data_IF_166828804563
#
_entry.id   IF_166828804563
#
_cell.length_a   1.000
_cell.length_b   1.000
_cell.length_c   1.000
_cell.angle_alpha   90.00
_cell.angle_beta   90.00
_cell.angle_gamma   90.00
#
_symmetry.space_group_name_H-M   'P 1'
#
loop_
_entity.id
_entity.type
_entity.pdbx_description
1 polymer ?
#
# COMPACT_ATOMS: atom_id res chain seq x y z
N UNK A 1 35.28 0.39 71.40
CA UNK A 1 33.69 0.88 70.39
C UNK A 1 34.86 1.59 69.54
N UNK A 2 35.51 2.10 68.05
CA UNK A 2 35.39 3.12 67.48
C UNK A 2 37.26 2.51 66.60
N UNK A 3 36.81 1.39 65.86
CA UNK A 3 37.75 0.82 64.66
C UNK A 3 37.06 0.84 63.48
N UNK A 4 36.35 0.65 63.08
CA UNK A 4 35.38 0.15 61.73
C UNK A 4 35.32 1.26 60.70
N UNK A 5 35.53 2.33 61.25
CA UNK A 5 35.37 3.84 60.45
C UNK A 5 36.08 3.92 59.33
N UNK A 6 36.80 3.76 59.52
CA UNK A 6 38.65 4.17 58.71
C UNK A 6 38.83 3.70 57.66
N UNK A 7 38.56 2.19 57.56
CA UNK A 7 38.77 1.08 56.51
C UNK A 7 37.74 1.93 55.48
N UNK A 8 36.47 2.26 55.48
CA UNK A 8 35.34 2.34 54.50
C UNK A 8 35.96 3.58 53.87
N UNK A 9 36.78 4.27 54.54
CA UNK A 9 37.16 6.27 53.86
C UNK A 9 37.73 5.87 52.58
N UNK A 10 38.94 4.75 53.25
CA UNK A 10 40.47 4.37 52.29
C UNK A 10 39.83 3.80 50.67
N UNK A 11 38.65 3.18 51.11
CA UNK A 11 38.25 2.10 49.78
C UNK A 11 37.46 3.27 48.85
N UNK A 12 36.96 3.87 48.85
CA UNK A 12 36.04 4.89 47.96
C UNK A 12 36.73 5.77 47.60
N UNK A 13 38.40 6.45 47.97
CA UNK A 13 39.11 7.16 47.48
C UNK A 13 40.01 6.55 46.42
N UNK A 14 40.49 5.09 46.36
CA UNK A 14 41.11 4.72 45.54
C UNK A 14 40.37 4.31 44.01
N UNK A 15 39.25 4.20 44.15
CA UNK A 15 38.49 4.24 43.21
C UNK A 15 38.63 5.50 42.54
N UNK A 16 38.31 6.51 43.00
CA UNK A 16 37.83 7.88 42.12
C UNK A 16 39.29 8.29 41.14
N UNK A 17 40.45 7.62 41.95
CA UNK A 17 41.54 8.08 40.91
C UNK A 17 41.96 7.68 40.18
N UNK A 18 41.08 6.28 39.40
CA UNK A 18 41.35 5.68 38.12
C UNK A 18 40.27 5.89 37.28
N UNK A 19 39.27 6.61 37.30
CA UNK A 19 38.29 7.12 36.34
C UNK A 19 39.37 8.22 35.08
N UNK A 20 39.76 7.84 34.24
CA UNK A 20 39.69 8.70 33.02
C UNK A 20 38.70 9.18 32.99
N UNK A 21 38.58 10.67 32.37
CA UNK A 21 37.26 11.18 31.67
C UNK A 21 37.05 10.60 30.52
N UNK A 22 35.75 10.17 30.80
CA UNK A 22 35.24 9.39 29.32
C UNK A 22 34.50 10.62 28.99
N UNK A 23 35.21 10.85 27.69
CA UNK A 23 34.43 12.40 26.96
C UNK A 23 33.11 11.77 26.37
N UNK A 24 32.52 11.99 27.07
CA UNK A 24 30.86 11.89 26.89
C UNK A 24 30.66 12.59 25.56
N UNK A 25 30.96 11.67 24.53
CA UNK A 25 30.25 12.15 22.62
C UNK A 25 28.92 12.54 22.70
N UNK A 26 29.11 13.63 22.38
CA UNK A 26 27.54 14.09 21.70
C UNK A 26 26.69 13.52 21.16
N UNK A 27 25.51 12.49 22.43
CA UNK A 27 24.93 11.50 21.76
C UNK A 27 23.43 11.68 21.09
N UNK A 28 23.80 13.29 20.93
CA UNK A 28 22.55 14.12 20.33
C UNK A 28 22.45 14.17 19.00
N UNK A 29 23.82 14.30 18.63
CA UNK A 29 23.98 14.07 16.70
C UNK A 29 24.04 13.71 16.07
N UNK A 30 23.32 12.29 16.02
CA UNK A 30 23.35 11.12 15.20
C UNK A 30 21.80 10.63 15.30
N UNK A 31 20.83 11.83 15.27
CA UNK A 31 19.41 10.83 14.80
C UNK A 31 19.79 11.83 13.02
N UNK A 32 20.45 10.44 12.49
CA UNK A 32 20.43 10.66 11.21
C UNK A 32 18.81 9.86 11.06
N UNK A 33 17.69 10.88 10.20
CA UNK A 33 16.49 10.35 9.84
C UNK A 33 16.49 9.83 8.73
N UNK A 34 17.01 8.47 9.74
CA UNK A 34 16.18 7.02 8.46
C UNK A 34 15.08 7.74 7.94
N UNK A 35 14.68 8.13 7.49
CA UNK A 35 13.96 8.27 6.23
C UNK A 35 13.52 6.96 5.68
N UNK A 36 12.79 6.60 6.27
CA UNK A 36 11.92 5.20 5.97
C UNK A 36 11.03 5.64 4.74
N UNK A 37 11.89 5.68 3.18
CA UNK A 37 10.73 5.83 2.45
C UNK A 37 10.14 5.09 2.26
N UNK A 38 8.73 5.07 2.80
CA UNK A 38 7.67 4.38 2.63
C UNK A 38 7.05 4.66 1.16
N UNK A 39 7.27 3.19 0.18
CA UNK A 39 6.87 3.56 -1.07
C UNK A 39 5.72 4.02 -1.30
N UNK A 40 5.30 5.45 -1.80
CA UNK A 40 4.16 6.22 -1.68
C UNK A 40 3.99 5.56 -3.14
N UNK A 41 2.13 4.80 -3.00
CA UNK A 41 0.87 4.49 -3.72
C UNK A 41 0.77 5.84 -4.71
N UNK A 42 1.20 6.16 -5.86
CA UNK A 42 0.66 7.23 -6.31
C UNK A 42 -0.80 6.86 -7.58
N UNK A 43 -1.66 7.05 -7.39
CA UNK A 43 -3.06 6.67 -8.07
C UNK A 43 -3.37 7.77 -9.03
N UNK A 44 -4.04 7.42 -9.58
CA UNK A 44 -5.03 8.70 -9.95
C UNK A 44 -6.15 8.38 -10.55
N UNK A 45 -7.05 8.99 -11.04
CA UNK A 45 -8.50 9.10 -11.08
C UNK A 45 -8.57 7.85 -12.47
N UNK A 46 -8.63 7.14 -12.80
CA UNK A 46 -8.99 6.66 -14.69
C UNK A 46 -10.53 5.99 -14.82
N UNK A 47 -10.70 6.03 -15.91
CA UNK A 47 -11.66 5.65 -16.54
C UNK A 47 -11.60 4.20 -16.37
N UNK A 48 -12.72 3.67 -16.15
CA UNK A 48 -12.52 2.10 -16.27
C UNK A 48 -14.12 1.53 -17.02
N UNK A 49 -13.74 1.14 -18.16
CA UNK A 49 -15.07 0.46 -19.03
C UNK A 49 -15.31 -0.87 -18.97
N UNK A 50 -16.51 -1.39 -18.99
CA UNK A 50 -17.01 -2.98 -19.19
C UNK A 50 -17.22 -3.15 -20.35
N UNK A 51 -16.52 -4.42 -20.80
CA UNK A 51 -16.47 -4.48 -22.05
C UNK A 51 -16.89 -6.61 -22.37
N UNK A 52 -18.47 -6.28 -22.48
CA UNK A 52 -19.10 -8.13 -22.54
C UNK A 52 -18.71 -8.86 -23.62
N UNK A 53 -18.05 -9.79 -24.05
CA UNK A 53 -18.44 -10.57 -24.87
C UNK A 53 -19.33 -11.73 -25.05
N UNK A 54 -20.56 -11.59 -25.76
CA UNK A 54 -21.70 -12.37 -25.53
C UNK A 54 -22.14 -13.37 -27.03
N UNK A 55 -21.89 -14.46 -27.48
CA UNK A 55 -21.76 -14.77 -28.57
C UNK A 55 -20.89 -14.17 -29.57
N UNK A 56 -19.80 -13.98 -29.60
CA UNK A 56 -18.93 -13.12 -30.64
C UNK A 56 -19.82 -11.31 -30.88
N UNK A 57 -20.36 -11.19 -30.31
CA UNK A 57 -20.98 -9.60 -29.67
C UNK A 57 -20.35 -9.16 -28.81
N UNK A 58 -19.82 -7.74 -29.37
CA UNK A 58 -18.89 -6.96 -28.00
C UNK A 58 -20.07 -6.30 -27.90
N UNK A 59 -20.40 -5.91 -26.51
CA UNK A 59 -21.72 -4.85 -26.12
C UNK A 59 -20.74 -4.20 -24.14
N UNK A 60 -21.42 -3.24 -24.31
CA UNK A 60 -20.96 -2.54 -23.08
C UNK A 60 -21.86 -2.72 -21.76
N UNK A 61 -21.18 -3.20 -20.56
CA UNK A 61 -22.49 -4.03 -19.24
C UNK A 61 -22.35 -2.66 -18.61
N UNK A 62 -23.94 -2.20 -18.69
CA UNK A 62 -24.26 -1.25 -18.18
C UNK A 62 -24.55 -1.95 -16.80
N UNK A 63 -24.77 -1.18 -15.52
CA UNK A 63 -25.05 -1.42 -14.11
C UNK A 63 -24.35 -2.14 -13.18
N UNK A 64 -23.19 -2.74 -14.20
CA UNK A 64 -22.01 -3.71 -13.59
C UNK A 64 -21.28 -3.04 -11.97
N UNK A 65 -20.89 -3.82 -11.32
CA UNK A 65 -19.59 -3.17 -10.04
C UNK A 65 -18.26 -3.60 -10.31
N UNK A 66 -17.73 -2.97 -10.28
CA UNK A 66 -16.09 -3.22 -10.66
C UNK A 66 -15.40 -2.63 -9.23
N UNK A 67 -15.04 -3.62 -8.38
CA UNK A 67 -14.10 -2.87 -7.52
C UNK A 67 -12.19 -2.79 -7.95
N UNK A 68 -11.75 -1.94 -7.14
CA UNK A 68 -10.28 -2.16 -7.12
C UNK A 68 -10.55 -2.63 -5.20
N UNK A 69 -9.09 -4.43 -5.48
CA UNK A 69 -9.33 -4.98 -4.75
C UNK A 69 -7.77 -4.69 -3.66
N UNK A 70 -7.03 -4.14 -4.32
CA UNK A 70 -6.25 -3.14 -3.22
C UNK A 70 -6.46 -2.52 -2.79
N UNK A 71 -7.45 -1.69 -2.83
CA UNK A 71 -7.46 -0.44 -2.45
C UNK A 71 -9.20 -0.46 -1.44
N UNK A 72 -9.88 -1.61 -1.64
CA UNK A 72 -11.11 -2.23 -1.57
C UNK A 72 -12.16 -0.83 -2.22
N UNK A 73 -11.39 0.10 -2.97
CA UNK A 73 -12.25 0.62 -3.50
C UNK A 73 -13.71 0.18 -4.08
N UNK A 74 -14.90 1.02 -4.70
CA UNK A 74 -15.92 0.14 -5.60
C UNK A 74 -16.36 1.22 -6.48
N UNK A 75 -16.86 0.99 -8.20
CA UNK A 75 -17.46 1.92 -8.54
C UNK A 75 -18.78 1.17 -9.37
N UNK A 76 -19.69 1.74 -9.59
CA UNK A 76 -20.64 1.12 -10.41
C UNK A 76 -20.81 1.87 -11.96
N UNK A 77 -20.99 0.85 -12.80
CA UNK A 77 -20.41 1.41 -14.06
C UNK A 77 -22.34 2.16 -14.38
N UNK A 78 -21.74 3.33 -15.37
CA UNK A 78 -23.22 3.81 -15.58
C UNK A 78 -23.62 3.60 -16.77
N UNK A 79 -25.14 4.23 -17.35
CA UNK A 79 -25.69 4.13 -18.60
C UNK A 79 -24.77 4.22 -19.79
N UNK A 80 -23.31 4.93 -19.70
CA UNK A 80 -22.15 4.73 -20.78
C UNK A 80 -21.65 3.46 -20.63
N UNK A 81 -21.33 2.67 -19.84
CA UNK A 81 -20.84 1.55 -19.74
C UNK A 81 -19.32 1.76 -19.12
N UNK A 82 -19.26 2.92 -18.80
CA UNK A 82 -18.26 3.35 -17.52
C UNK A 82 -18.31 4.05 -16.13
N UNK A 83 -17.15 3.64 -15.68
CA UNK A 83 -17.04 4.12 -14.48
C UNK A 83 -15.44 5.06 -13.80
N UNK A 84 -15.27 5.58 -12.84
CA UNK A 84 -14.02 6.21 -12.18
C UNK A 84 -13.53 5.79 -11.01
N UNK A 85 -12.23 5.30 -11.08
CA UNK A 85 -11.76 5.06 -9.81
C UNK A 85 -10.27 5.06 -9.66
N UNK A 86 -9.85 5.43 -8.48
CA UNK A 86 -8.45 5.79 -8.02
C UNK A 86 -7.53 4.33 -8.74
N UNK A 87 -6.75 4.92 -9.75
CA UNK A 87 -5.96 3.66 -10.00
C UNK A 87 -4.41 3.66 -9.46
N UNK A 88 -3.53 2.87 -9.19
CA UNK A 88 -1.99 2.95 -9.19
C UNK A 88 -1.37 1.77 -10.27
N UNK A 89 -0.18 1.68 -10.67
CA UNK A 89 0.10 0.17 -11.42
C UNK A 89 0.54 -0.83 -10.43
N UNK A 90 0.13 -1.49 -10.30
CA UNK A 90 -0.03 -3.06 -9.73
C UNK A 90 -1.14 -3.34 -9.06
N UNK A 91 -2.20 -2.26 -9.01
CA UNK A 91 -3.76 -2.62 -8.53
C UNK A 91 -4.18 -3.78 -8.95
N UNK A 92 -5.32 -4.37 -8.38
CA UNK A 92 -5.97 -5.58 -8.83
C UNK A 92 -7.41 -5.01 -9.21
N UNK A 93 -7.99 -5.17 -10.29
CA UNK A 93 -9.29 -4.61 -10.54
C UNK A 93 -10.21 -5.74 -11.06
N UNK A 94 -11.19 -5.88 -10.47
CA UNK A 94 -12.30 -6.80 -10.75
C UNK A 94 -13.56 -6.49 -11.03
N UNK A 95 -14.25 -7.31 -11.66
CA UNK A 95 -15.62 -6.85 -12.22
C UNK A 95 -16.57 -8.17 -11.30
N UNK A 96 -17.93 -7.59 -11.16
CA UNK A 96 -18.77 -8.18 -10.28
C UNK A 96 -20.23 -7.64 -11.01
N UNK A 97 -20.72 -8.88 -11.64
CA UNK A 97 -21.87 -8.80 -12.23
C UNK A 97 -22.79 -9.19 -11.64
N UNK A 98 -24.14 -8.71 -11.06
CA UNK A 98 -25.75 -9.40 -10.21
C UNK A 98 -25.81 -9.92 -11.51
N UNK A 99 -26.33 -9.66 -12.49
CA UNK A 99 -26.86 -9.42 -13.87
C UNK A 99 -27.04 -11.18 -14.39
N UNK A 100 -25.35 -11.06 -14.54
CA UNK A 100 -24.81 -12.40 -15.41
C UNK A 100 -23.73 -13.68 -14.53
N UNK A 101 -24.15 -14.67 -14.82
CA UNK A 101 -23.64 -15.62 -14.15
C UNK A 101 -21.75 -15.21 -15.33
N UNK A 102 -21.09 -14.41 -14.61
CA UNK A 102 -20.07 -13.86 -15.42
C UNK A 102 -18.75 -14.00 -14.44
N UNK A 103 -17.72 -14.89 -15.09
CA UNK A 103 -16.34 -14.79 -14.77
C UNK A 103 -15.89 -13.65 -14.46
N UNK A 104 -15.58 -13.86 -12.40
CA UNK A 104 -14.79 -12.61 -12.05
C UNK A 104 -13.77 -12.77 -12.87
N UNK A 105 -13.65 -11.85 -13.90
CA UNK A 105 -12.09 -11.42 -14.38
C UNK A 105 -11.37 -10.47 -13.65
N UNK A 106 -10.22 -11.43 -12.60
CA UNK A 106 -9.41 -10.08 -12.13
C UNK A 106 -8.38 -9.64 -13.34
N UNK A 107 -7.96 -8.58 -13.20
CA UNK A 107 -7.24 -7.69 -13.82
C UNK A 107 -6.21 -6.48 -13.45
N UNK A 108 -4.82 -7.13 -13.55
CA UNK A 108 -3.73 -6.24 -12.79
C UNK A 108 -3.43 -5.31 -13.84
N UNK A 109 -3.29 -4.01 -13.25
CA UNK A 109 -2.77 -2.52 -14.05
C UNK A 109 -1.46 -2.43 -13.72
N UNK A 110 -1.47 -2.74 -15.46
CA UNK A 110 0.30 -2.38 -15.76
C UNK A 110 0.75 -0.84 -16.27
N UNK A 111 1.86 -0.32 -16.55
CA UNK A 111 2.12 0.97 -17.00
C UNK A 111 1.76 1.14 -17.51
N UNK A 112 1.52 0.66 -18.80
CA UNK A 112 0.62 1.06 -19.91
C UNK A 112 -0.65 1.53 -19.91
N UNK A 113 -1.28 0.77 -18.91
CA UNK A 113 -3.04 0.88 -18.65
C UNK A 113 -2.63 2.18 -17.84
N UNK A 114 -1.88 2.12 -16.99
CA UNK A 114 -1.53 3.76 -16.14
C UNK A 114 -1.73 4.79 -16.91
N UNK A 115 -0.74 4.74 -18.07
CA UNK A 115 -0.13 5.95 -18.88
C UNK A 115 -1.27 6.41 -19.79
N UNK A 116 -2.11 5.36 -20.22
CA UNK A 116 -3.23 5.84 -21.05
C UNK A 116 -4.83 6.31 -20.66
N UNK A 117 -4.74 6.03 -19.00
CA UNK A 117 -5.88 6.38 -17.89
C UNK A 117 -6.77 5.64 -18.11
N UNK A 118 -6.64 4.77 -19.35
CA UNK A 118 -8.14 3.76 -18.98
C UNK A 118 -7.99 2.50 -19.45
N UNK A 119 -8.83 1.81 -18.73
CA UNK A 119 -8.93 0.36 -18.84
C UNK A 119 -10.46 -0.52 -19.40
N UNK A 120 -10.01 -0.92 -20.25
CA UNK A 120 -11.84 -1.91 -20.56
C UNK A 120 -11.98 -3.39 -19.85
N UNK A 121 -12.40 -3.86 -18.88
CA UNK A 121 -12.51 -4.76 -18.75
C UNK A 121 -13.22 -5.73 -19.27
N UNK A 122 -12.60 -7.04 -19.94
CA UNK A 122 -13.46 -7.82 -20.73
C UNK A 122 -14.03 -9.02 -19.46
N UNK A 123 -15.66 -9.06 -19.34
CA UNK A 123 -16.56 -9.67 -18.70
C UNK A 123 -16.93 -11.16 -19.61
N UNK A 124 -16.51 -12.14 -19.89
CA UNK A 124 -17.16 -13.00 -20.32
C UNK A 124 -18.29 -13.89 -19.27
N UNK A 125 -19.62 -14.23 -20.33
CA UNK A 125 -20.38 -15.02 -19.83
C UNK A 125 -20.19 -16.40 -19.37
N UNK A 126 -20.48 -17.22 -18.46
CA UNK A 126 -20.35 -18.31 -18.44
C UNK A 126 -21.74 -19.22 -19.00
N UNK A 127 -21.20 -20.20 -19.84
CA UNK A 127 -22.28 -20.39 -20.48
C UNK A 127 -22.60 -20.66 -21.61
N UNK A 128 -22.02 -20.32 -22.87
CA UNK A 128 -21.72 -20.61 -24.25
C UNK A 128 -21.87 -21.26 -24.56
#
# INVERSE_FOLDING_TARGET
>A
MKTLSIFSLLIISAFLTNASPVTVGNLLKERKNETVAIPMRVSKPMKVRSCIWINGIRGWLKWASIQNVTTGEWGIIDAEGSTTLDISVGDVITGVTVQVPTMNKTWVITQTHYDFGEVNLYLVRIGS
#
